data_IF_994712329898
#
_entry.id   IF_994712329898
#
_cell.length_a   1.000
_cell.length_b   1.000
_cell.length_c   1.000
_cell.angle_alpha   90.00
_cell.angle_beta   90.00
_cell.angle_gamma   90.00
#
_symmetry.space_group_name_H-M   'P 1'
#
loop_
_entity.id
_entity.type
_entity.pdbx_description
1 polymer ?
#
# COMPACT_ATOMS: atom_id res chain seq x y z
N UNK A 1 15.76 -32.07 21.62
CA UNK A 1 15.88 -31.47 20.43
C UNK A 1 14.69 -30.97 19.30
N UNK A 2 13.81 -29.66 19.25
CA UNK A 2 13.26 -29.69 19.11
C UNK A 2 13.50 -29.88 16.98
N UNK A 3 12.82 -30.81 16.68
CA UNK A 3 13.37 -30.50 15.12
C UNK A 3 12.40 -29.60 14.12
N UNK A 4 13.05 -28.36 13.98
CA UNK A 4 12.15 -27.10 13.34
C UNK A 4 11.56 -27.65 12.28
N UNK A 5 9.98 -27.31 12.41
CA UNK A 5 9.22 -27.37 11.75
C UNK A 5 9.42 -26.60 10.49
N UNK A 6 9.75 -27.80 8.94
CA UNK A 6 10.22 -27.10 7.54
C UNK A 6 8.91 -26.27 7.17
N UNK A 7 9.25 -24.84 7.09
CA UNK A 7 8.24 -24.56 6.33
C UNK A 7 8.14 -24.88 4.71
N UNK A 8 7.03 -25.34 4.29
CA UNK A 8 6.61 -25.50 3.23
C UNK A 8 5.96 -24.54 2.54
N UNK A 9 6.65 -23.45 1.16
CA UNK A 9 6.23 -22.81 0.50
C UNK A 9 5.62 -23.32 -0.89
N UNK A 10 4.20 -22.88 -1.01
CA UNK A 10 3.99 -22.82 -1.95
C UNK A 10 3.77 -22.24 -2.74
N UNK A 11 3.73 -22.15 -4.60
CA UNK A 11 3.25 -21.06 -4.98
C UNK A 11 2.18 -21.21 -5.34
N UNK A 12 1.05 -20.69 -5.50
CA UNK A 12 -0.25 -20.76 -5.90
C UNK A 12 -0.83 -20.06 -6.94
N UNK A 13 -1.86 -19.92 -7.86
CA UNK A 13 -1.99 -18.98 -9.02
C UNK A 13 -2.71 -18.07 -8.59
N UNK A 14 -2.87 -17.93 -6.93
CA UNK A 14 -3.03 -16.12 -6.97
C UNK A 14 -2.55 -15.83 -5.71
N UNK A 15 -0.64 -16.09 -5.32
CA UNK A 15 0.05 -15.67 -4.69
C UNK A 15 0.68 -16.85 -4.12
N UNK A 16 1.20 -16.99 -2.55
CA UNK A 16 1.53 -17.97 -2.20
C UNK A 16 0.96 -18.19 -1.12
N UNK A 17 1.26 -19.89 -0.61
CA UNK A 17 1.01 -20.88 0.78
C UNK A 17 1.76 -21.50 1.44
N UNK A 18 1.42 -21.07 2.94
CA UNK A 18 2.04 -21.93 3.68
C UNK A 18 1.82 -22.30 4.55
N UNK A 19 2.17 -23.66 4.64
CA UNK A 19 1.58 -24.65 5.69
C UNK A 19 -0.19 -24.84 4.98
N UNK A 20 -0.42 -24.60 3.41
CA UNK A 20 -2.13 -24.60 3.52
C UNK A 20 -2.55 -23.67 3.23
N UNK A 21 -2.22 -22.30 4.04
CA UNK A 21 -2.94 -21.22 4.61
C UNK A 21 -2.31 -20.58 3.38
N UNK A 22 -3.37 -19.53 3.08
CA UNK A 22 -2.71 -18.17 2.15
C UNK A 22 -2.33 -17.20 2.68
N UNK A 23 -1.12 -17.12 2.16
CA UNK A 23 -0.14 -16.29 2.84
C UNK A 23 0.31 -15.03 1.37
N UNK A 24 1.47 -14.20 1.69
CA UNK A 24 1.79 -13.21 0.59
C UNK A 24 3.22 -12.80 1.72
N UNK A 25 4.39 -12.35 1.06
CA UNK A 25 6.09 -11.95 0.74
C UNK A 25 6.23 -10.71 1.05
N UNK A 26 6.22 -10.50 2.59
CA UNK A 26 6.69 -9.41 3.07
C UNK A 26 8.44 -9.22 3.18
N UNK A 27 9.18 -8.14 2.87
CA UNK A 27 10.40 -7.50 3.34
C UNK A 27 10.50 -7.61 4.60
N UNK A 28 12.12 -8.24 5.22
CA UNK A 28 12.37 -8.27 6.44
C UNK A 28 12.40 -7.11 7.17
N UNK A 29 12.66 -6.01 6.25
CA UNK A 29 12.61 -4.62 7.40
C UNK A 29 11.31 -3.60 7.32
N UNK A 30 10.09 -4.15 7.01
CA UNK A 30 9.15 -4.16 6.77
C UNK A 30 8.95 -3.85 8.57
N UNK A 31 8.85 -4.21 9.75
CA UNK A 31 8.39 -4.67 10.83
C UNK A 31 8.93 -2.93 11.42
N UNK A 32 10.72 -3.00 11.40
CA UNK A 32 11.54 -1.57 11.58
C UNK A 32 10.98 -0.26 11.21
N UNK A 33 10.12 -0.41 9.62
CA UNK A 33 9.79 0.55 9.10
C UNK A 33 8.43 0.71 9.50
N UNK A 34 7.41 0.25 10.14
CA UNK A 34 6.52 0.31 10.75
C UNK A 34 6.13 1.33 12.38
N UNK A 35 7.84 0.50 13.22
CA UNK A 35 8.21 1.09 14.76
C UNK A 35 8.62 2.46 14.80
N UNK A 36 9.60 2.67 13.29
CA UNK A 36 9.97 3.78 13.16
C UNK A 36 8.85 5.09 12.61
N UNK A 37 8.21 4.76 11.78
CA UNK A 37 6.93 5.34 11.84
C UNK A 37 5.98 5.75 12.52
N UNK A 38 5.86 4.79 13.57
CA UNK A 38 5.41 5.00 15.13
C UNK A 38 5.63 5.66 15.94
N UNK A 39 6.27 6.34 15.72
CA UNK A 39 7.73 7.27 16.58
C UNK A 39 8.35 6.48 17.33
N UNK A 40 9.10 5.32 16.61
CA UNK A 40 10.46 4.55 17.32
C UNK A 40 10.16 4.01 18.87
N UNK A 41 10.49 4.17 20.03
CA UNK A 41 11.03 4.27 20.83
C UNK A 41 10.66 5.30 21.78
N UNK A 42 10.02 6.27 21.29
CA UNK A 42 9.92 7.80 21.48
C UNK A 42 8.96 8.11 22.13
N UNK A 43 7.80 7.71 21.62
CA UNK A 43 6.80 7.76 21.91
C UNK A 43 6.14 9.26 20.63
N UNK A 44 7.28 9.27 20.01
CA UNK A 44 6.97 10.89 18.98
C UNK A 44 6.06 10.36 17.91
N UNK A 45 4.98 10.19 17.47
CA UNK A 45 4.05 9.93 16.15
C UNK A 45 4.94 11.00 15.50
N UNK A 46 5.05 10.68 13.70
CA UNK A 46 5.05 12.23 12.96
C UNK A 46 3.96 12.81 12.67
N UNK A 47 3.21 13.72 13.14
CA UNK A 47 1.72 14.37 12.89
C UNK A 47 1.86 14.42 11.33
N UNK A 48 2.70 14.98 10.51
CA UNK A 48 2.88 15.43 8.81
C UNK A 48 2.19 14.36 8.27
N UNK A 49 2.46 13.35 8.70
CA UNK A 49 1.81 12.04 8.23
C UNK A 49 -0.04 12.09 7.61
N UNK A 50 -0.60 12.93 8.92
CA UNK A 50 -1.64 12.65 8.72
C UNK A 50 -2.40 14.03 7.66
N UNK A 51 -1.55 14.27 7.57
CA UNK A 51 -1.68 16.00 6.33
C UNK A 51 -1.39 14.96 4.69
N UNK A 52 -0.63 13.69 4.57
CA UNK A 52 -0.32 12.88 3.30
C UNK A 52 -1.37 11.78 3.50
N UNK A 53 -1.88 11.32 4.39
CA UNK A 53 -2.76 10.65 4.49
C UNK A 53 -4.26 10.85 5.32
N UNK A 54 -5.00 10.97 4.46
CA UNK A 54 -6.65 11.75 4.55
C UNK A 54 -7.73 9.98 4.61
N UNK A 55 -7.89 10.19 5.73
CA UNK A 55 -9.02 8.82 6.18
C UNK A 55 -9.90 9.08 6.83
N UNK A 56 -11.11 8.40 6.18
CA UNK A 56 -12.65 8.79 6.60
C UNK A 56 -13.04 6.84 6.61
N UNK A 57 -14.15 7.42 7.47
CA UNK A 57 -14.38 6.00 7.82
C UNK A 57 -14.16 5.25 8.51
N UNK A 58 -12.84 5.32 9.76
CA UNK A 58 -12.49 4.30 10.12
C UNK A 58 -12.06 4.91 11.57
N UNK A 59 -12.70 4.17 12.55
CA UNK A 59 -12.50 4.64 14.12
C UNK A 59 -10.95 5.72 14.48
N UNK A 60 -11.21 6.61 15.23
CA UNK A 60 -9.69 7.35 15.22
C UNK A 60 -8.09 6.38 16.41
N UNK A 61 -8.94 5.29 16.97
CA UNK A 61 -8.10 4.49 18.16
C UNK A 61 -7.27 3.83 17.20
N UNK A 62 -7.79 3.47 15.42
CA UNK A 62 -6.85 2.82 14.45
C UNK A 62 -6.36 3.75 13.19
N UNK A 63 -6.39 4.57 13.77
CA UNK A 63 -6.16 5.99 12.32
C UNK A 63 -4.19 5.50 12.30
N UNK A 64 -3.49 6.29 13.36
CA UNK A 64 -1.91 6.15 14.06
C UNK A 64 -1.67 4.54 13.45
N UNK A 65 -2.03 3.84 13.63
CA UNK A 65 -1.72 2.39 13.63
C UNK A 65 -1.61 1.91 12.18
N UNK A 66 -3.26 2.09 11.26
CA UNK A 66 -3.21 2.37 9.55
C UNK A 66 -2.44 3.27 9.03
N UNK A 67 -2.27 4.24 9.53
CA UNK A 67 -1.07 5.54 8.80
C UNK A 67 0.35 4.87 8.77
N UNK A 68 0.54 4.64 10.06
CA UNK A 68 2.13 4.00 9.85
C UNK A 68 2.17 2.58 8.67
N UNK A 69 1.06 1.58 8.77
CA UNK A 69 1.64 0.79 7.73
C UNK A 69 1.19 1.01 6.29
N UNK A 70 0.62 2.32 6.15
CA UNK A 70 0.74 2.60 4.52
C UNK A 70 1.52 3.42 4.63
N UNK A 71 2.27 4.17 5.12
CA UNK A 71 3.50 4.93 4.63
C UNK A 71 4.83 4.26 5.01
N UNK A 72 4.23 2.65 5.69
CA UNK A 72 5.71 1.93 5.57
C UNK A 72 5.83 0.98 4.45
N UNK A 73 4.48 0.65 3.70
CA UNK A 73 4.82 -0.22 2.29
C UNK A 73 4.74 1.11 1.13
N UNK A 74 4.50 2.24 1.62
CA UNK A 74 4.86 3.21 0.63
C UNK A 74 6.02 3.29 0.16
N UNK A 75 7.21 3.82 1.35
CA UNK A 75 8.46 3.88 1.01
C UNK A 75 9.13 2.58 1.04
N UNK A 76 8.64 1.12 1.36
CA UNK A 76 9.19 0.38 1.22
C UNK A 76 9.36 -0.20 -0.24
N UNK A 77 8.50 0.46 -1.27
CA UNK A 77 7.96 0.34 -2.65
C UNK A 77 9.26 1.26 -3.16
N UNK A 78 9.06 2.71 -2.92
CA UNK A 78 10.44 4.06 -3.49
C UNK A 78 11.31 3.52 -2.48
N UNK A 79 12.07 2.60 -1.78
CA UNK A 79 12.61 2.27 -1.72
C UNK A 79 13.63 1.03 -2.72
N UNK A 80 12.76 0.23 -3.78
CA UNK A 80 13.31 -0.82 -4.11
C UNK A 80 13.39 -0.02 -5.97
N UNK A 81 14.06 -0.87 -6.55
CA UNK A 81 14.75 -0.12 -7.64
C UNK A 81 13.56 -0.69 -8.55
N UNK A 82 12.39 -1.28 -8.59
CA UNK A 82 11.40 -1.02 -9.54
C UNK A 82 10.91 0.39 -10.23
N UNK A 83 11.21 0.19 -11.64
CA UNK A 83 10.87 1.04 -12.49
C UNK A 83 9.39 0.76 -12.75
N UNK A 84 8.80 2.11 -12.84
CA UNK A 84 6.92 2.35 -13.51
C UNK A 84 7.29 3.35 -14.53
N UNK A 85 6.76 2.54 -15.61
CA UNK A 85 6.69 3.47 -16.66
C UNK A 85 5.00 3.35 -17.06
N UNK A 86 4.82 4.93 -17.15
CA UNK A 86 3.49 4.75 -17.79
C UNK A 86 3.52 5.26 -19.43
N UNK A 87 2.53 4.21 -20.10
CA UNK A 87 2.51 4.54 -21.62
C UNK A 87 1.53 5.28 -21.89
N UNK A 88 1.23 6.26 -23.01
CA UNK A 88 0.30 6.71 -23.61
C UNK A 88 -1.32 6.40 -22.86
N UNK A 89 -1.75 4.70 -23.16
CA UNK A 89 -2.29 4.31 -22.84
C UNK A 89 -2.69 3.94 -21.17
N UNK A 90 -2.21 4.61 -20.73
CA UNK A 90 -2.01 4.47 -19.01
C UNK A 90 -3.42 3.24 -18.22
N UNK A 91 -2.81 2.21 -18.81
CA UNK A 91 -3.32 1.25 -17.87
C UNK A 91 -3.14 1.24 -16.51
N UNK A 92 -3.68 1.94 -15.65
CA UNK A 92 -3.19 1.71 -14.18
C UNK A 92 -3.61 0.58 -13.95
N UNK A 93 -4.95 -0.08 -14.28
CA UNK A 93 -5.43 -1.82 -13.69
C UNK A 93 -4.09 -2.34 -14.06
N UNK A 94 -3.71 -2.79 -15.33
CA UNK A 94 -2.25 -3.55 -15.85
C UNK A 94 -0.98 -3.71 -14.69
N UNK A 95 -0.53 -2.43 -14.60
CA UNK A 95 0.29 -1.71 -13.88
C UNK A 95 0.27 -2.09 -12.44
N UNK A 96 -0.81 -1.52 -11.50
CA UNK A 96 -0.98 -2.25 -10.25
C UNK A 96 -0.79 -3.66 -10.58
N UNK A 97 -1.80 -4.21 -10.91
CA UNK A 97 -1.94 -5.85 -11.18
C UNK A 97 -0.42 -6.39 -11.58
N UNK A 98 0.51 -6.10 -12.09
CA UNK A 98 1.38 -6.65 -11.93
C UNK A 98 2.36 -6.63 -11.25
N UNK A 99 2.32 -5.77 -10.32
CA UNK A 99 3.16 -4.87 -9.16
C UNK A 99 2.13 -5.81 -7.79
N UNK A 100 1.39 -6.07 -8.17
CA UNK A 100 0.59 -6.77 -6.93
C UNK A 100 0.40 -8.27 -6.79
N UNK A 101 0.09 -9.04 -8.15
CA UNK A 101 -0.28 -10.04 -7.83
C UNK A 101 0.92 -11.45 -7.59
N UNK A 102 2.17 -10.50 -7.85
CA UNK A 102 3.57 -11.66 -7.65
C UNK A 102 3.86 -11.56 -5.89
N UNK A 103 3.14 -10.81 -5.45
CA UNK A 103 3.20 -11.02 -4.07
C UNK A 103 1.34 -11.64 -3.25
N UNK A 104 0.46 -11.53 -3.92
CA UNK A 104 -0.46 -12.58 -3.77
C UNK A 104 -1.54 -11.35 -2.76
N UNK A 105 -1.08 -9.98 -3.29
CA UNK A 105 -1.79 -9.35 -2.89
C UNK A 105 -3.38 -8.88 -3.01
N UNK A 106 -3.58 -9.33 -4.08
CA UNK A 106 -5.15 -9.39 -4.83
C UNK A 106 -4.47 -8.46 -5.78
N UNK A 107 -6.17 -7.96 -6.33
CA UNK A 107 -6.38 -6.80 -7.56
C UNK A 107 -6.81 -5.58 -6.77
N UNK A 108 -6.45 -4.38 -7.85
CA UNK A 108 -7.50 -3.49 -7.63
C UNK A 108 -7.86 -3.07 -8.56
N UNK A 109 -8.92 -1.97 -8.62
CA UNK A 109 -9.70 -1.64 -9.92
C UNK A 109 -9.58 -0.20 -10.19
N UNK A 110 -8.91 0.08 -11.32
CA UNK A 110 -8.17 2.06 -11.48
C UNK A 110 -10.16 2.03 -12.00
N UNK A 111 -10.53 3.41 -11.44
CA UNK A 111 -11.67 3.90 -12.07
C UNK A 111 -11.90 4.89 -12.64
N UNK A 112 -10.93 6.07 -12.50
CA UNK A 112 -11.22 7.42 -13.30
C UNK A 112 -9.89 8.08 -13.38
N UNK A 113 -9.09 9.11 -13.95
CA UNK A 113 -8.30 9.94 -14.31
C UNK A 113 -8.81 10.99 -14.48
N UNK A 114 -8.78 12.22 -13.53
CA UNK A 114 -9.30 13.07 -14.14
C UNK A 114 -8.73 14.34 -13.41
N UNK A 115 -8.22 15.05 -13.86
CA UNK A 115 -7.56 16.73 -13.78
C UNK A 115 -6.54 16.24 -12.89
N UNK A 116 -6.03 15.41 -13.33
CA UNK A 116 -4.49 14.79 -12.42
C UNK A 116 -4.79 14.29 -11.08
N UNK A 117 -6.21 13.22 -10.77
CA UNK A 117 -6.35 13.10 -9.74
C UNK A 117 -6.69 11.85 -10.39
N UNK A 118 -6.08 10.49 -9.68
CA UNK A 118 -6.22 9.00 -9.62
C UNK A 118 -7.64 8.60 -9.24
N UNK A 119 -8.57 7.81 -9.52
CA UNK A 119 -9.26 6.83 -8.17
C UNK A 119 -9.61 6.01 -8.61
N UNK A 120 -9.23 5.09 -7.55
CA UNK A 120 -8.89 3.35 -7.41
C UNK A 120 -10.58 2.48 -6.57
N UNK A 121 -10.65 1.74 -6.71
CA UNK A 121 -11.33 0.88 -5.50
C UNK A 121 -10.57 -0.77 -5.44
N UNK A 122 -10.49 -0.71 -4.16
CA UNK A 122 -10.14 -1.89 -3.25
C UNK A 122 -10.61 -2.57 -2.81
N UNK A 123 -11.31 -3.89 -2.97
CA UNK A 123 -11.64 -5.24 -1.58
C UNK A 123 -11.55 -4.78 -1.08
N UNK A 124 -12.38 -4.97 0.38
CA UNK A 124 -11.96 -4.92 1.65
C UNK A 124 -11.35 -6.33 2.10
N UNK A 125 -10.62 -6.29 2.28
CA UNK A 125 -9.67 -7.98 3.07
C UNK A 125 -8.69 -7.50 3.44
N UNK A 126 -7.78 -8.83 4.11
CA UNK A 126 -6.92 -8.38 5.24
C UNK A 126 -5.49 -7.50 5.03
N UNK A 127 -5.49 -7.71 3.64
CA UNK A 127 -4.48 -6.97 2.70
C UNK A 127 -4.63 -5.52 2.37
N UNK A 128 -6.04 -5.06 2.67
CA UNK A 128 -6.20 -3.88 2.00
C UNK A 128 -5.34 -2.17 2.06
N UNK A 129 -5.04 -2.20 3.71
CA UNK A 129 -4.14 -1.31 4.06
C UNK A 129 -3.22 -1.04 3.31
N UNK A 130 -2.24 -2.66 3.20
CA UNK A 130 -0.78 -3.14 2.49
C UNK A 130 -1.08 -2.19 1.22
N UNK A 131 -2.62 -2.69 0.34
CA UNK A 131 -2.23 -2.48 -1.38
C UNK A 131 -2.47 -1.30 -1.45
N UNK A 132 -2.99 -0.34 -0.02
CA UNK A 132 -3.39 0.91 -0.87
C UNK A 132 -1.67 1.77 -0.49
N UNK A 133 -1.18 1.55 0.03
CA UNK A 133 0.25 1.61 0.84
C UNK A 133 1.20 1.87 -0.64
N UNK A 134 1.23 0.78 -1.24
CA UNK A 134 2.22 0.01 -2.43
C UNK A 134 1.32 0.50 -3.71
N UNK A 135 0.05 0.80 -4.10
CA UNK A 135 -0.50 1.72 -5.02
C UNK A 135 -0.09 3.22 -5.10
N UNK A 136 0.04 3.82 -3.77
CA UNK A 136 0.79 5.56 -3.78
C UNK A 136 2.42 5.30 -3.79
N UNK A 137 3.16 4.48 -3.59
CA UNK A 137 4.17 4.11 -3.89
C UNK A 137 4.37 4.03 -5.67
N UNK A 138 3.42 3.37 -6.21
CA UNK A 138 3.44 3.20 -7.79
C UNK A 138 3.51 4.48 -8.30
N UNK A 139 2.15 5.31 -7.81
CA UNK A 139 1.75 5.99 -7.95
C UNK A 139 2.90 7.50 -8.06
N UNK A 140 3.35 7.19 -6.79
CA UNK A 140 4.62 8.51 -6.51
C UNK A 140 5.62 8.12 -7.72
N UNK A 141 6.27 6.84 -7.73
CA UNK A 141 7.24 6.37 -8.68
C UNK A 141 6.78 7.28 -9.80
N UNK A 142 5.75 6.76 -10.52
CA UNK A 142 5.22 6.74 -11.92
C UNK A 142 5.63 8.31 -12.14
N UNK A 143 4.63 9.32 -11.71
CA UNK A 143 4.83 10.71 -11.74
C UNK A 143 5.58 11.35 -11.44
N UNK A 144 6.45 10.93 -10.68
CA UNK A 144 7.97 11.54 -9.96
C UNK A 144 7.67 13.00 -9.04
N UNK A 145 6.29 12.35 -8.57
CA UNK A 145 5.82 13.46 -7.32
C UNK A 145 4.98 12.84 -6.36
N UNK A 146 5.54 13.51 -4.99
CA UNK A 146 4.89 13.35 -4.03
C UNK A 146 3.05 13.75 -4.23
N UNK A 147 2.36 12.73 -3.03
CA UNK A 147 0.86 12.83 -3.35
C UNK A 147 0.10 13.01 -2.19
N UNK A 148 -0.87 13.36 -2.15
CA UNK A 148 -1.78 13.16 -0.96
C UNK A 148 -2.76 12.50 -1.26
N UNK A 149 -2.93 11.48 -0.51
CA UNK A 149 -3.88 9.91 -0.57
C UNK A 149 -5.64 10.03 0.16
N UNK A 150 -6.27 10.41 -0.51
CA UNK A 150 -7.67 10.08 0.01
C UNK A 150 -8.02 9.10 0.37
N UNK A 151 -8.70 8.65 1.72
CA UNK A 151 -9.32 7.41 2.01
C UNK A 151 -10.29 6.99 2.57
N UNK A 152 -11.54 6.53 1.77
CA UNK A 152 -12.90 6.54 2.25
C UNK A 152 -13.13 4.79 2.08
N UNK A 153 -13.83 4.82 3.49
CA UNK A 153 -14.09 3.04 3.95
C UNK A 153 -15.58 3.38 3.64
N UNK A 154 -16.29 2.74 2.77
CA UNK A 154 -17.32 2.25 1.97
C UNK A 154 -18.14 0.53 2.84
N UNK A 155 -18.73 0.62 1.80
CA UNK A 155 -19.48 -0.87 2.30
C UNK A 155 -18.97 -2.26 1.44
N UNK A 156 -18.32 -2.08 0.56
CA UNK A 156 -17.27 -3.25 -0.35
C UNK A 156 -16.24 -2.98 -0.55
N UNK A 157 -15.63 -1.81 0.29
CA UNK A 157 -13.87 -1.60 0.25
C UNK A 157 -13.61 -0.37 1.15
N UNK A 158 -12.80 0.07 -0.38
CA UNK A 158 -12.00 1.13 0.04
C UNK A 158 -12.19 1.90 -1.46
N UNK A 159 -12.40 3.28 -1.56
CA UNK A 159 -12.36 4.00 -2.47
C UNK A 159 -11.40 5.38 -2.29
N UNK A 160 -10.02 5.01 -3.20
CA UNK A 160 -9.30 6.07 -2.88
C UNK A 160 -8.90 6.83 -3.80
N UNK A 161 -7.91 8.39 -3.82
CA UNK A 161 -8.20 9.34 -4.16
C UNK A 161 -6.27 9.97 -4.63
N UNK A 162 -5.76 9.73 -5.66
CA UNK A 162 -4.21 10.62 -5.15
C UNK A 162 -3.98 11.22 -6.23
N UNK A 163 -3.63 12.50 -5.40
CA UNK A 163 -3.38 13.55 -6.14
C UNK A 163 -2.12 14.39 -5.98
N UNK A 164 -1.52 14.69 -6.95
CA UNK A 164 0.02 15.51 -6.56
C UNK A 164 -0.21 16.32 -5.21
N UNK A 165 0.56 16.02 -4.43
CA UNK A 165 1.39 17.26 -3.04
C UNK A 165 1.93 18.73 -4.04
N UNK A 166 0.88 19.75 -4.40
CA UNK A 166 1.33 21.04 -4.28
C UNK A 166 2.15 21.62 -3.46
N UNK A 167 3.56 21.71 -3.66
CA UNK A 167 4.07 22.86 -2.59
C UNK A 167 4.11 24.33 -3.37
N UNK A 168 3.23 24.93 -2.94
CA UNK A 168 3.05 26.28 -3.29
C UNK A 168 4.35 27.17 -2.87
N UNK A 169 5.60 27.19 -3.80
CA UNK A 169 6.49 28.04 -3.18
C UNK A 169 6.30 29.50 -3.11
#
# INVERSE_FOLDING_TARGET
RDKGQMLMLEKRSIGWGINGKSSYVLPCDMINRIIYNSGGYTDTYNKSLDDVWQIHGIDNRYLTSIVCVLQSFKQLFMASDVYVFLSENNNWSEIINSHLGPFGLGSVKHIDTSNGIDEFAVELNANAILIIGKIVGLWERANGKQSVCFIDLTDTGFKIKIESLLSYN
#
